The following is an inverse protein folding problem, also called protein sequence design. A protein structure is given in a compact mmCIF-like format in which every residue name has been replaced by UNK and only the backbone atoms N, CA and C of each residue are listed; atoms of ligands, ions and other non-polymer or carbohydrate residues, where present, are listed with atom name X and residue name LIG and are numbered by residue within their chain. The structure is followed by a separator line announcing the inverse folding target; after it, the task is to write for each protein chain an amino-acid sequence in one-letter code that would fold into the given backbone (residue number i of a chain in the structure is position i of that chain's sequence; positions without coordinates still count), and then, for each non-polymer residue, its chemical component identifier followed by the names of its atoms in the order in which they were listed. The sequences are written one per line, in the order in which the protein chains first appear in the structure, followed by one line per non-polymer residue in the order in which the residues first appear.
data_IF_424667962946
#
_entry.id   IF_424667962946
#
_cell.length_a   1.000
_cell.length_b   1.000
_cell.length_c   1.000
_cell.angle_alpha   90.00
_cell.angle_beta   90.00
_cell.angle_gamma   90.00
#
_symmetry.space_group_name_H-M   'P 1'
#
loop_
_entity.id
_entity.type
_entity.pdbx_description
1 polymer ?
#
# COMPACT_ATOMS: atom_id res chain seq x y z
N UNK A 1 -12.49 5.31 41.36
CA UNK A 1 -12.58 4.34 40.33
C UNK A 1 -11.36 4.55 38.64
N UNK A 2 -10.88 3.41 38.18
CA UNK A 2 -10.48 3.61 37.00
C UNK A 2 -11.01 3.16 35.49
N UNK A 3 -11.29 3.75 34.54
CA UNK A 3 -11.93 3.31 33.43
C UNK A 3 -10.83 3.22 32.27
N UNK A 4 -11.42 2.09 31.16
CA UNK A 4 -10.42 1.96 30.25
C UNK A 4 -11.44 2.19 28.76
N UNK A 5 -11.48 2.85 28.11
CA UNK A 5 -12.22 3.80 26.71
C UNK A 5 -11.15 3.83 25.45
N UNK A 6 -11.90 4.29 24.98
CA UNK A 6 -11.86 3.96 23.23
C UNK A 6 -12.62 5.00 22.41
N UNK A 7 -12.49 5.03 21.40
CA UNK A 7 -13.53 5.77 20.17
C UNK A 7 -14.79 4.90 19.75
N UNK A 8 -15.81 5.95 19.25
CA UNK A 8 -16.80 5.38 18.74
C UNK A 8 -16.47 4.56 17.71
N UNK A 9 -17.67 3.56 16.96
CA UNK A 9 -17.54 2.73 15.80
C UNK A 9 -16.39 2.00 16.27
N UNK A 10 -15.88 1.70 17.63
CA UNK A 10 -14.44 0.49 18.08
C UNK A 10 -14.60 -0.42 17.15
N UNK A 11 -13.66 -0.12 16.51
CA UNK A 11 -12.62 -1.69 15.62
C UNK A 11 -11.53 -2.55 16.54
N UNK A 12 -11.10 -3.54 15.86
CA UNK A 12 -10.61 -4.44 16.50
C UNK A 12 -9.22 -3.75 16.98
N UNK A 13 -8.65 -2.76 16.75
CA UNK A 13 -7.39 -2.36 17.03
C UNK A 13 -7.50 -1.94 18.66
N UNK A 14 -8.53 -1.06 18.42
CA UNK A 14 -9.20 -0.73 19.43
C UNK A 14 -9.83 -1.25 20.62
N UNK A 15 -10.08 -2.71 20.50
CA UNK A 15 -10.75 -3.34 21.32
C UNK A 15 -9.57 -4.35 22.11
N UNK A 16 -8.78 -4.61 21.10
CA UNK A 16 -7.61 -5.15 21.47
C UNK A 16 -6.43 -4.07 22.42
N UNK A 17 -6.50 -3.42 22.19
CA UNK A 17 -5.90 -2.03 22.91
C UNK A 17 -6.76 -1.79 24.34
N UNK A 18 -8.15 -1.78 24.56
CA UNK A 18 -8.88 -1.55 25.74
C UNK A 18 -8.43 -3.32 26.57
N UNK A 19 -8.76 -4.12 25.81
CA UNK A 19 -8.15 -5.75 26.35
C UNK A 19 -6.27 -5.49 26.93
N UNK A 20 -5.75 -5.32 26.60
CA UNK A 20 -4.28 -5.10 26.60
C UNK A 20 -4.26 -3.48 27.89
N UNK A 21 -5.08 -2.82 27.57
CA UNK A 21 -4.69 -1.95 28.80
C UNK A 21 -5.70 -2.24 29.92
N UNK A 22 -6.10 -3.76 30.47
CA UNK A 22 -6.52 -4.17 31.29
C UNK A 22 -5.77 -4.96 31.86
N UNK A 23 -5.41 -5.57 30.86
CA UNK A 23 -3.93 -6.21 31.05
C UNK A 23 -2.77 -5.39 32.12
N UNK A 24 -2.60 -4.55 31.64
CA UNK A 24 -1.70 -3.22 32.07
C UNK A 24 -2.26 -2.84 33.29
N UNK A 25 -3.47 -2.08 33.78
CA UNK A 25 -4.03 -1.73 34.51
C UNK A 25 -5.42 -2.67 34.89
N UNK A 26 -5.26 -3.85 35.84
CA UNK A 26 -5.86 -4.95 36.01
C UNK A 26 -7.36 -4.33 37.07
N UNK A 27 -6.82 -2.94 37.65
CA UNK A 27 -7.96 -2.31 38.54
C UNK A 27 -8.80 -1.25 37.70
N UNK A 28 -8.68 -1.59 36.84
CA UNK A 28 -9.82 -0.60 35.57
C UNK A 28 -10.72 -1.00 35.07
N UNK A 29 -11.50 -0.65 35.19
CA UNK A 29 -13.47 -1.26 34.12
C UNK A 29 -13.23 -0.92 32.63
N UNK A 30 -13.24 -1.93 31.77
CA UNK A 30 -13.38 -1.39 30.38
C UNK A 30 -14.80 -1.36 30.02
N UNK A 31 -15.13 0.11 29.38
CA UNK A 31 -16.25 0.61 29.11
C UNK A 31 -16.10 0.98 27.98
N UNK A 32 -16.86 0.17 27.02
CA UNK A 32 -17.03 -0.23 25.61
C UNK A 32 -17.66 0.52 25.06
N UNK A 33 -17.83 1.48 24.03
CA UNK A 33 -18.71 2.64 23.18
C UNK A 33 -19.90 1.73 23.28
N UNK A 34 -21.20 2.47 22.72
CA UNK A 34 -22.07 1.66 22.46
C UNK A 34 -22.42 1.39 20.93
N UNK A 35 -21.30 2.15 20.21
CA UNK A 35 -21.36 2.14 18.63
C UNK A 35 -20.20 1.20 18.51
N UNK A 36 -20.36 0.26 17.59
CA UNK A 36 -19.10 -0.79 17.50
C UNK A 36 -18.74 -1.54 16.01
N UNK A 37 -18.01 -1.69 15.33
CA UNK A 37 -17.92 -2.24 14.24
C UNK A 37 -18.47 -3.63 14.22
N UNK A 38 -19.23 -3.80 12.84
CA UNK A 38 -20.05 -4.91 13.00
C UNK A 38 -19.12 -6.10 13.34
N UNK A 39 -17.68 -6.04 12.86
CA UNK A 39 -16.85 -7.11 12.93
C UNK A 39 -16.69 -7.91 14.63
N UNK A 40 -16.32 -6.47 15.16
CA UNK A 40 -15.83 -6.39 16.50
C UNK A 40 -17.50 -6.88 17.32
N UNK A 41 -18.48 -5.97 16.91
CA UNK A 41 -19.64 -6.91 17.34
C UNK A 41 -19.98 -8.28 17.11
N UNK A 42 -19.53 -8.74 16.21
CA UNK A 42 -19.96 -10.74 15.68
C UNK A 42 -18.98 -11.27 16.78
N UNK A 43 -17.85 -10.98 16.73
CA UNK A 43 -16.72 -11.58 17.88
C UNK A 43 -16.79 -11.44 19.49
N UNK A 44 -17.63 -10.38 19.69
CA UNK A 44 -18.13 -9.99 21.08
C UNK A 44 -19.42 -11.05 20.91
N UNK A 45 -20.55 -10.77 20.30
CA UNK A 45 -21.23 -12.02 20.35
C UNK A 45 -21.01 -13.32 21.51
N UNK A 46 -20.15 -13.82 20.54
CA UNK A 46 -19.69 -15.11 20.74
C UNK A 46 -18.16 -15.33 21.98
N UNK A 47 -17.67 -14.34 22.21
CA UNK A 47 -16.76 -14.33 23.22
C UNK A 47 -17.15 -13.22 24.42
N UNK A 48 -18.28 -12.81 24.67
CA UNK A 48 -18.97 -11.73 25.67
C UNK A 48 -18.55 -12.28 27.64
N UNK A 49 -18.45 -13.49 27.46
CA UNK A 49 -18.46 -13.85 28.63
C UNK A 49 -16.74 -14.08 29.26
N UNK A 50 -15.82 -13.73 28.31
CA UNK A 50 -14.11 -13.55 27.89
C UNK A 50 -13.36 -12.36 28.16
N UNK A 51 -14.34 -11.41 28.06
CA UNK A 51 -13.67 -10.39 27.87
C UNK A 51 -15.01 -8.59 28.65
N UNK A 52 -14.63 -8.78 30.22
CA UNK A 52 -15.24 -8.43 31.04
C UNK A 52 -15.34 -6.65 30.97
N UNK A 53 -16.54 -6.48 30.16
CA UNK A 53 -16.73 -5.48 29.42
C UNK A 53 -18.14 -4.43 29.60
N UNK A 54 -18.14 -3.34 29.94
CA UNK A 54 -19.27 -2.24 30.73
C UNK A 54 -19.96 -1.74 29.46
N UNK A 55 -21.03 -1.46 29.68
CA UNK A 55 -21.97 -0.27 28.88
C UNK A 55 -21.85 1.25 29.66
N UNK A 56 -21.26 2.31 28.58
CA UNK A 56 -20.96 3.66 29.69
C UNK A 56 -22.27 4.34 30.60
N UNK A 57 -23.51 3.50 30.71
CA UNK A 57 -24.45 3.47 31.92
C UNK A 57 -24.44 2.76 32.87
N UNK A 58 -23.48 2.11 32.83
CA UNK A 58 -23.39 0.78 33.89
C UNK A 58 -22.22 1.64 35.26
N UNK A 59 -21.67 3.15 34.83
CA UNK A 59 -20.40 3.53 34.96
C UNK A 59 -20.94 4.81 35.79
N UNK A 60 -20.56 5.13 36.68
CA UNK A 60 -20.55 6.71 37.59
C UNK A 60 -19.40 7.20 37.75
N UNK A 61 -19.59 8.34 36.48
CA UNK A 61 -18.92 9.38 35.94
C UNK A 61 -17.98 9.81 37.82
N UNK A 62 -18.90 10.23 38.25
CA UNK A 62 -18.34 11.07 39.65
C UNK A 62 -17.54 10.56 40.08
N UNK A 63 -17.33 9.42 40.33
CA UNK A 63 -16.26 8.16 41.09
C UNK A 63 -15.37 7.95 39.94
N UNK A 64 -14.91 8.86 39.00
CA UNK A 64 -13.75 8.23 38.44
C UNK A 64 -13.18 9.09 38.69
N UNK A 65 -11.80 8.83 38.24
CA UNK A 65 -10.17 9.57 39.39
C UNK A 65 -9.29 9.39 38.10
N UNK A 66 -9.44 7.88 37.34
CA UNK A 66 -8.31 7.94 36.26
C UNK A 66 -9.04 7.53 35.05
N UNK A 67 -8.72 7.91 34.10
CA UNK A 67 -9.00 7.79 32.33
C UNK A 67 -8.31 7.29 31.59
N UNK A 68 -8.12 6.03 31.22
CA UNK A 68 -7.40 5.38 30.38
C UNK A 68 -8.10 5.34 28.80
N UNK A 69 -7.50 6.07 27.88
CA UNK A 69 -7.48 6.14 26.22
C UNK A 69 -6.62 5.49 25.54
N UNK A 70 -7.59 4.60 24.73
CA UNK A 70 -6.60 3.97 24.09
C UNK A 70 -7.55 4.47 22.32
N UNK A 71 -5.91 4.61 21.75
CA UNK A 71 -6.59 4.52 20.06
C UNK A 71 -7.40 5.70 19.50
N UNK A 72 -7.16 6.63 20.44
CA UNK A 72 -7.63 7.87 19.91
C UNK A 72 -7.68 8.96 20.95
N UNK A 73 -7.04 10.42 20.46
CA UNK A 73 -6.75 11.74 21.30
C UNK A 73 -7.81 12.65 21.51
N UNK A 74 -9.27 12.21 20.71
CA UNK A 74 -10.08 13.09 20.89
C UNK A 74 -11.15 12.77 21.44
N UNK A 75 -11.63 13.94 22.40
CA UNK A 75 -12.75 13.94 23.05
C UNK A 75 -14.21 13.58 22.17
N UNK A 76 -14.47 14.30 21.19
CA UNK A 76 -15.59 14.19 20.08
C UNK A 76 -15.44 12.22 20.03
N UNK A 77 -14.71 11.42 19.67
CA UNK A 77 -14.28 10.24 19.29
C UNK A 77 -15.26 9.73 20.27
N UNK A 78 -14.93 9.95 21.72
CA UNK A 78 -15.14 9.01 23.03
C UNK A 78 -17.34 9.09 22.92
N UNK A 79 -17.73 7.80 23.41
CA UNK A 79 -18.81 7.72 23.69
C UNK A 79 -19.39 8.33 25.27
N UNK A 80 -19.87 9.20 25.43
CA UNK A 80 -20.66 9.85 26.55
C UNK A 80 -19.99 10.23 27.71
N UNK A 81 -18.52 10.50 27.36
CA UNK A 81 -17.11 10.63 27.92
C UNK A 81 -17.27 12.54 28.13
N UNK A 82 -18.21 13.20 28.03
CA UNK A 82 -18.23 14.87 27.77
C UNK A 82 -18.50 15.59 28.64
N UNK A 83 -18.85 14.45 30.55
CA UNK A 83 -18.64 14.86 32.10
C UNK A 83 -17.23 14.83 32.46
N UNK A 84 -16.47 13.94 32.33
CA UNK A 84 -15.54 13.81 32.04
C UNK A 84 -14.05 15.08 31.69
N UNK A 85 -14.80 14.95 30.27
CA UNK A 85 -13.63 16.29 29.89
C UNK A 85 -13.49 17.53 30.32
N UNK A 86 -14.68 18.00 31.55
CA UNK A 86 -14.71 18.98 31.90
C UNK A 86 -14.32 18.96 32.90
N UNK A 87 -13.81 17.79 33.65
CA UNK A 87 -12.96 17.64 35.24
C UNK A 87 -11.59 17.75 34.84
N UNK A 88 -11.07 18.85 35.75
CA UNK A 88 -9.49 18.64 36.06
C UNK A 88 -8.90 17.65 37.37
N UNK A 89 -9.84 17.19 37.87
CA UNK A 89 -9.19 15.82 39.10
C UNK A 89 -9.23 14.81 38.49
N UNK A 90 -8.71 14.66 37.48
CA UNK A 90 -8.86 13.34 36.87
C UNK A 90 -7.51 13.11 36.50
N UNK A 91 -6.71 11.99 36.50
CA UNK A 91 -4.95 11.62 35.73
C UNK A 91 -6.04 11.00 34.56
N UNK A 92 -5.29 11.48 33.76
CA UNK A 92 -5.25 10.82 31.99
C UNK A 92 -4.27 10.27 31.55
N UNK A 93 -4.61 8.79 31.18
CA UNK A 93 -3.11 8.13 30.24
C UNK A 93 -3.27 7.66 28.56
N UNK A 94 -3.48 8.28 27.71
CA UNK A 94 -3.55 8.29 26.54
C UNK A 94 -2.33 7.54 25.61
N UNK A 95 -2.84 6.55 25.09
CA UNK A 95 -2.31 5.33 24.49
C UNK A 95 -2.76 5.80 22.56
N UNK A 96 -1.69 6.16 21.57
CA UNK A 96 -2.45 6.44 20.37
C UNK A 96 -1.44 6.34 19.41
N UNK A 97 -1.49 5.53 18.65
CA UNK A 97 -0.96 5.95 17.17
C UNK A 97 -0.89 6.64 15.87
N UNK A 98 -1.76 7.43 16.22
CA UNK A 98 -1.84 8.68 15.18
C UNK A 98 -1.17 9.89 15.31
N UNK A 99 -0.49 9.99 13.88
CA UNK A 99 -0.08 11.28 13.74
C UNK A 99 -0.41 12.82 14.03
N UNK A 100 -0.69 13.79 14.82
CA UNK A 100 -1.42 14.75 15.13
C UNK A 100 -1.00 15.88 13.50
N UNK A 101 -1.88 15.87 12.54
CA UNK A 101 -1.81 16.87 11.90
C UNK A 101 -3.40 17.76 12.51
N UNK A 102 -3.91 17.27 13.17
CA UNK A 102 -4.90 18.11 14.40
C UNK A 102 -3.92 17.80 15.51
N UNK A 103 -4.60 19.45 16.46
CA UNK A 103 -4.30 19.15 18.08
C UNK A 103 -5.03 18.15 18.84
N UNK A 104 -4.14 17.20 19.74
CA UNK A 104 -4.98 16.50 20.54
C UNK A 104 -6.13 17.06 21.59
N UNK A 105 -7.10 17.18 22.10
CA UNK A 105 -8.17 18.18 22.46
C UNK A 105 -8.10 17.11 23.77
N UNK A 106 -7.49 16.30 24.40
CA UNK A 106 -7.48 15.29 25.46
C UNK A 106 -5.74 16.13 26.24
N UNK A 107 -5.73 16.32 27.08
CA UNK A 107 -4.86 16.81 27.75
C UNK A 107 -4.28 15.91 28.63
N UNK A 108 -3.25 14.66 28.37
CA UNK A 108 -3.03 13.68 29.08
C UNK A 108 -1.88 13.95 30.43
N UNK A 109 -2.37 12.99 31.75
CA UNK A 109 -0.86 12.95 32.47
C UNK A 109 -0.22 12.45 31.98
N UNK A 110 -0.23 11.36 31.11
CA UNK A 110 0.71 10.64 30.56
C UNK A 110 0.28 10.46 29.22
N UNK A 111 1.37 10.05 28.31
CA UNK A 111 0.72 9.93 27.19
C UNK A 111 1.89 8.82 26.57
N UNK A 112 1.94 7.74 25.75
CA UNK A 112 2.51 6.81 24.51
C UNK A 112 2.12 7.23 23.24
N UNK A 113 2.56 7.61 22.65
CA UNK A 113 2.27 8.41 20.91
C UNK A 113 3.22 8.22 19.88
N UNK A 114 3.42 7.28 18.89
CA UNK A 114 3.72 6.83 18.07
C UNK A 114 3.55 6.52 16.92
N UNK A 115 4.28 7.25 15.51
CA UNK A 115 3.66 6.37 14.43
C UNK A 115 4.10 5.59 14.22
N UNK A 116 3.12 4.10 14.36
CA UNK A 116 3.37 3.15 13.84
C UNK A 116 2.13 1.80 13.36
N UNK A 117 2.28 0.84 12.82
CA UNK A 117 1.13 0.33 12.13
C UNK A 117 -0.49 0.36 12.73
N UNK A 118 -0.41 -0.22 14.18
CA UNK A 118 -1.45 -0.25 14.89
C UNK A 118 -1.11 0.24 16.49
N UNK A 119 -2.14 1.19 17.37
CA UNK A 119 -2.02 0.84 18.38
C UNK A 119 -1.68 -0.09 19.57
N UNK A 120 -1.92 -1.36 19.10
CA UNK A 120 -2.38 -2.79 19.48
C UNK A 120 -0.58 -2.85 19.84
N UNK A 121 0.45 -2.49 18.61
CA UNK A 121 1.86 -3.13 18.80
C UNK A 121 2.54 -1.77 19.79
N UNK A 122 1.83 -0.90 20.35
CA UNK A 122 2.36 -0.28 21.47
C UNK A 122 2.57 -0.73 22.35
N UNK A 123 1.06 -1.22 22.49
CA UNK A 123 0.68 -1.70 23.72
C UNK A 123 1.91 -3.07 23.94
N UNK A 124 1.26 -4.15 23.07
CA UNK A 124 2.36 -5.14 23.23
C UNK A 124 3.64 -4.79 23.62
N UNK A 125 4.41 -3.74 23.15
CA UNK A 125 5.55 -3.64 23.39
C UNK A 125 5.89 -2.93 24.84
N UNK A 126 4.88 -2.70 25.32
CA UNK A 126 4.75 -2.30 26.96
C UNK A 126 4.32 -4.00 27.66
N UNK A 127 3.73 -4.83 27.29
CA UNK A 127 3.33 -5.80 27.88
C UNK A 127 4.40 -7.00 27.83
N UNK A 128 5.20 -6.90 27.02
CA UNK A 128 6.77 -7.17 26.65
C UNK A 128 7.44 -7.33 27.75
N UNK A 129 7.73 -5.64 27.56
CA UNK A 129 8.60 -4.94 28.73
C UNK A 129 8.36 -5.44 30.22
N UNK A 130 6.99 -5.01 30.02
CA UNK A 130 6.82 -5.52 31.81
C UNK A 130 6.58 -7.24 32.14
N UNK A 131 6.65 -8.05 31.16
CA UNK A 131 6.85 -9.50 30.93
C UNK A 131 5.47 -9.76 31.31
N UNK A 132 4.13 -9.01 31.57
CA UNK A 132 2.64 -9.53 31.61
C UNK A 132 2.57 -10.59 30.85
N UNK A 133 1.77 -12.03 31.16
CA UNK A 133 1.22 -12.79 30.76
C UNK A 133 -0.03 -12.77 29.89
N UNK A 134 -0.33 -12.79 28.54
CA UNK A 134 -1.48 -13.10 28.28
C UNK A 134 -2.20 -14.41 27.32
N UNK A 135 -3.00 -14.39 27.59
CA UNK A 135 -3.69 -15.85 27.16
C UNK A 135 -3.90 -16.06 25.54
N UNK A 136 -4.06 -17.31 25.09
CA UNK A 136 -4.13 -17.54 23.89
C UNK A 136 -4.95 -16.27 23.07
N UNK A 137 -6.17 -16.23 23.73
CA UNK A 137 -7.43 -15.47 22.96
C UNK A 137 -7.26 -14.08 23.56
N UNK A 138 -6.37 -13.72 24.11
CA UNK A 138 -5.89 -12.22 23.82
C UNK A 138 -5.02 -12.38 23.05
N UNK A 139 -3.78 -13.02 22.98
CA UNK A 139 -2.49 -12.90 21.44
C UNK A 139 -3.55 -12.78 20.46
N UNK A 140 -4.36 -14.25 20.09
CA UNK A 140 -5.75 -13.68 18.73
C UNK A 140 -6.45 -12.49 18.66
N UNK A 141 -6.57 -11.95 20.11
CA UNK A 141 -7.65 -10.48 19.67
C UNK A 141 -6.54 -9.49 19.34
N UNK A 142 -5.01 -9.38 19.48
CA UNK A 142 -3.83 -8.51 19.63
C UNK A 142 -3.86 -9.18 18.57
N UNK A 143 -3.26 -9.66 18.06
CA UNK A 143 -3.10 -9.94 16.47
C UNK A 143 -4.33 -9.58 15.12
N UNK A 144 -5.36 -9.61 15.42
CA UNK A 144 -6.68 -9.30 14.85
C UNK A 144 -6.71 -7.84 14.96
N UNK A 145 -6.75 -7.02 15.72
CA UNK A 145 -6.46 -5.84 15.74
C UNK A 145 -5.55 -4.95 14.92
N UNK A 146 -4.07 -6.02 14.80
CA UNK A 146 -2.50 -5.23 14.48
C UNK A 146 -2.86 -5.93 12.92
N UNK A 147 -3.60 -6.81 12.54
CA UNK A 147 -4.08 -7.30 11.18
C UNK A 147 -5.25 -5.85 10.42
N UNK A 148 -6.14 -5.41 11.39
CA UNK A 148 -6.82 -4.97 10.88
C UNK A 148 -6.10 -3.79 10.27
N UNK A 149 -5.28 -3.07 11.49
CA UNK A 149 -4.79 -1.42 10.78
C UNK A 149 -3.43 -1.79 9.76
N UNK A 150 -2.84 -2.94 10.01
CA UNK A 150 -1.34 -3.17 9.11
C UNK A 150 -2.01 -3.47 8.11
N UNK A 151 -3.10 -3.82 7.29
CA UNK A 151 -3.65 -5.18 6.69
C UNK A 151 -2.99 -6.45 6.29
N UNK A 152 -2.68 -6.59 7.29
CA UNK A 152 -1.82 -8.09 7.17
C UNK A 152 -0.40 -7.69 6.87
N UNK A 153 0.32 -6.70 7.43
CA UNK A 153 1.15 -6.18 6.95
C UNK A 153 2.06 -5.70 6.00
N UNK A 154 0.44 -5.71 4.71
CA UNK A 154 0.77 -5.21 3.72
C UNK A 154 0.70 -3.88 3.19
N UNK A 155 0.37 -2.84 4.30
CA UNK A 155 -0.16 -2.03 3.98
C UNK A 155 1.51 -0.54 4.11
N UNK A 156 1.79 0.59 3.58
CA UNK A 156 3.19 1.07 3.48
C UNK A 156 3.20 1.47 5.19
N UNK A 157 2.17 2.18 5.78
CA UNK A 157 2.11 2.16 7.47
C UNK A 157 2.84 0.91 8.24
N UNK A 158 2.84 0.07 7.79
CA UNK A 158 3.44 -0.98 8.76
C UNK A 158 4.80 -0.88 8.63
N UNK A 159 5.37 -1.16 10.10
CA UNK A 159 6.97 -0.52 10.74
C UNK A 159 7.02 -2.38 11.02
N UNK A 160 8.53 -2.32 11.20
CA UNK A 160 9.45 -3.55 11.47
C UNK A 160 8.92 -3.99 13.02
N UNK A 161 8.26 -3.47 13.25
CA UNK A 161 7.86 -3.46 15.17
C UNK A 161 6.13 -4.45 14.93
N UNK A 162 5.62 -3.70 13.95
CA UNK A 162 4.16 -4.11 14.06
C UNK A 162 4.59 -6.14 13.47
N UNK A 163 5.78 -6.39 12.54
CA UNK A 163 5.83 -7.50 12.24
C UNK A 163 6.74 -8.41 13.73
N UNK A 164 7.25 -7.69 14.63
CA UNK A 164 7.96 -8.22 15.95
C UNK A 164 6.77 -8.50 17.00
N UNK A 165 5.60 -7.23 16.89
CA UNK A 165 4.57 -7.51 17.81
C UNK A 165 3.86 -8.86 17.29
N UNK A 166 3.95 -9.01 15.58
CA UNK A 166 2.86 -10.14 15.64
C UNK A 166 3.68 -11.84 15.57
N UNK A 167 4.96 -11.50 15.65
CA UNK A 167 5.38 -12.50 15.99
C UNK A 167 5.72 -13.37 17.43
N UNK A 168 5.14 -12.29 18.60
CA UNK A 168 5.63 -12.40 19.61
C UNK A 168 4.14 -12.63 20.14
N UNK A 169 2.52 -12.17 19.47
CA UNK A 169 1.61 -13.25 19.49
C UNK A 169 1.41 -14.32 18.52
N UNK A 170 2.05 -14.51 18.07
CA UNK A 170 1.69 -16.00 17.56
C UNK A 170 3.00 -16.96 18.23
N UNK A 171 3.99 -16.64 19.15
CA UNK A 171 4.76 -17.42 20.27
C UNK A 171 3.89 -17.26 21.21
N UNK A 172 2.77 -16.75 21.68
CA UNK A 172 1.69 -16.79 22.15
C UNK A 172 0.18 -17.39 21.89
N UNK A 173 0.48 -18.23 21.05
CA UNK A 173 -0.46 -19.34 20.46
C UNK A 173 -1.40 -18.17 20.01
N UNK A 174 -1.43 -16.94 19.20
CA UNK A 174 -2.62 -16.67 18.62
C UNK A 174 -3.17 -17.69 16.83
N UNK A 175 -4.33 -17.68 17.38
CA UNK A 175 -4.99 -18.38 16.06
C UNK A 175 -5.55 -18.07 15.21
N UNK A 176 -4.58 -17.88 13.77
CA UNK A 176 -5.34 -17.63 12.96
C UNK A 176 -6.36 -17.87 11.76
N UNK A 177 -6.90 -19.02 12.20
CA UNK A 177 -7.86 -19.71 11.40
C UNK A 177 -9.28 -18.17 12.51
N UNK A 178 -9.20 -17.92 13.82
CA UNK A 178 -10.35 -17.05 14.03
C UNK A 178 -10.09 -16.17 13.66
N UNK A 179 -9.28 -15.34 13.64
CA UNK A 179 -8.49 -14.06 12.89
C UNK A 179 -8.92 -14.31 11.40
N UNK A 180 -8.97 -14.88 10.38
CA UNK A 180 -9.48 -15.29 9.35
C UNK A 180 -10.99 -15.41 9.18
N UNK A 181 -12.13 -15.90 10.22
CA UNK A 181 -13.10 -15.91 10.20
C UNK A 181 -13.75 -14.16 10.09
N UNK A 182 -13.03 -13.14 11.02
CA UNK A 182 -13.13 -11.93 11.48
C UNK A 182 -12.78 -11.05 10.53
N UNK A 183 -12.29 -11.20 9.98
CA UNK A 183 -11.27 -10.25 9.04
C UNK A 183 -11.75 -10.31 7.66
N UNK A 184 -12.79 -11.42 7.39
CA UNK A 184 -13.60 -11.91 5.73
C UNK A 184 -14.85 -11.21 5.76
N UNK A 185 -14.89 -9.96 6.63
CA UNK A 185 -16.38 -9.56 6.02
C UNK A 185 -15.85 -8.23 5.35
N UNK A 186 -15.37 -8.19 4.56
CA UNK A 186 -14.50 -7.03 3.59
C UNK A 186 -15.66 -7.34 2.40
N UNK A 187 -16.11 -8.67 2.40
CA UNK A 187 -17.13 -9.02 1.25
C UNK A 187 -18.37 -9.45 2.01
N UNK A 188 -19.15 -8.81 2.43
CA UNK A 188 -20.46 -8.72 2.49
C UNK A 188 -21.34 -8.88 1.54
N UNK A 189 -22.38 -9.63 1.50
CA UNK A 189 -23.06 -10.02 0.37
C UNK A 189 -23.68 -8.26 -0.53
N UNK A 190 -23.56 -7.23 0.32
CA UNK A 190 -23.77 -5.85 -0.66
C UNK A 190 -22.77 -5.29 -1.32
N UNK A 191 -21.30 -5.91 -0.58
CA UNK A 191 -20.33 -5.80 -1.76
C UNK A 191 -19.86 -6.71 -2.67
N UNK A 192 -19.99 -7.90 -2.45
CA UNK A 192 -20.12 -9.33 -3.44
C UNK A 192 -21.31 -8.28 -4.40
N UNK A 193 -22.94 -8.19 -4.37
CA UNK A 193 -23.58 -7.65 -5.43
C UNK A 193 -22.92 -6.37 -6.32
N UNK A 194 -21.97 -5.46 -5.78
CA UNK A 194 -21.21 -4.09 -6.10
C UNK A 194 -20.35 -4.60 -6.87
N UNK A 195 -19.56 -5.49 -6.70
CA UNK A 195 -18.49 -6.04 -7.14
C UNK A 195 -18.65 -6.87 -8.27
N UNK A 196 -19.77 -7.62 -8.41
CA UNK A 196 -20.57 -8.65 -10.09
C UNK A 196 -20.64 -7.10 -10.64
N UNK A 197 -21.73 -6.15 -9.78
CA UNK A 197 -22.02 -5.27 -10.87
C UNK A 197 -21.39 -4.58 -11.34
N UNK A 198 -20.12 -4.01 -10.89
CA UNK A 198 -19.13 -3.72 -11.48
C UNK A 198 -18.17 -4.24 -12.53
N UNK A 199 -18.21 -5.60 -12.14
CA UNK A 199 -17.66 -6.41 -13.35
C UNK A 199 -18.44 -6.65 -14.51
N UNK A 200 -19.89 -6.76 -14.38
CA UNK A 200 -20.43 -7.08 -15.49
C UNK A 200 -20.42 -5.57 -16.37
N UNK A 201 -20.32 -4.50 -15.92
CA UNK A 201 -20.28 -3.32 -17.03
C UNK A 201 -18.76 -3.27 -17.01
N UNK A 202 -17.72 -3.84 -16.87
CA UNK A 202 -16.52 -3.18 -16.89
C UNK A 202 -16.00 -3.04 -18.26
N UNK A 203 -15.53 -1.31 -18.45
CA UNK A 203 -15.06 -1.10 -19.46
C UNK A 203 -13.28 -0.86 -19.45
N UNK A 204 -12.25 -1.48 -19.61
CA UNK A 204 -11.05 -1.13 -20.28
C UNK A 204 -10.55 0.00 -21.13
N UNK A 205 -10.03 1.22 -20.50
CA UNK A 205 -9.45 1.84 -21.87
C UNK A 205 -8.18 2.27 -21.47
N UNK A 206 -7.11 2.55 -22.87
CA UNK A 206 -5.81 3.04 -22.20
C UNK A 206 -5.86 4.69 -22.33
N UNK A 207 -5.51 5.38 -20.98
CA UNK A 207 -5.11 6.56 -20.82
C UNK A 207 -4.08 6.45 -20.42
N UNK A 208 -3.12 7.67 -22.10
CA UNK A 208 -1.85 8.13 -21.45
C UNK A 208 -0.71 6.42 -21.17
N UNK A 209 -1.30 5.80 -22.18
CA UNK A 209 -0.50 4.45 -21.69
C UNK A 209 -0.65 3.86 -20.61
N UNK A 210 -1.48 3.61 -19.46
CA UNK A 210 -2.54 2.98 -18.56
C UNK A 210 -3.57 2.49 -18.95
N UNK A 211 -3.41 1.33 -18.50
CA UNK A 211 -4.65 0.58 -18.66
C UNK A 211 -5.55 0.75 -17.61
N UNK A 212 -6.57 1.54 -17.77
CA UNK A 212 -7.73 1.74 -16.88
C UNK A 212 -9.12 1.50 -17.02
N UNK A 213 -10.11 1.31 -15.73
CA UNK A 213 -11.26 1.25 -15.50
C UNK A 213 -11.88 2.05 -14.58
N UNK A 214 -13.18 2.79 -15.45
CA UNK A 214 -13.82 3.37 -14.40
C UNK A 214 -15.52 3.38 -14.62
N UNK A 215 -15.75 2.74 -13.50
CA UNK A 215 -16.91 2.38 -13.33
C UNK A 215 -17.93 3.93 -12.28
N UNK A 216 -19.17 3.10 -12.75
CA UNK A 216 -19.93 4.39 -12.43
C UNK A 216 -21.15 3.27 -11.71
N UNK A 217 -22.13 3.79 -10.27
CA UNK A 217 -22.98 2.76 -9.73
C UNK A 217 -23.49 3.49 -8.68
N UNK A 218 -24.77 3.38 -8.81
CA UNK A 218 -25.92 4.32 -7.97
C UNK A 218 -25.66 3.06 -6.67
N UNK A 219 -25.51 3.87 -5.16
CA UNK A 219 -25.51 2.69 -3.66
C UNK A 219 -26.52 3.18 -3.24
N UNK A 220 -27.81 2.32 -2.68
CA UNK A 220 -28.82 2.47 -2.00
C UNK A 220 -28.15 2.69 -0.23
N UNK A 221 -28.03 3.83 0.31
CA UNK A 221 -27.93 3.54 1.67
C UNK A 221 -26.77 4.20 2.40
N UNK A 222 -25.92 3.48 3.39
CA UNK A 222 -24.49 3.40 3.11
C UNK A 222 -24.00 2.27 3.51
N UNK A 223 -23.01 2.30 2.19
CA UNK A 223 -22.25 0.75 2.27
C UNK A 223 -20.18 1.18 2.72
N UNK A 224 -20.23 0.52 3.45
CA UNK A 224 -19.02 0.27 4.00
C UNK A 224 -17.93 -0.62 2.99
N UNK A 225 -16.39 -0.23 3.12
CA UNK A 225 -15.59 -1.28 2.31
C UNK A 225 -15.45 -1.07 0.93
N UNK A 226 -16.12 -0.18 0.61
CA UNK A 226 -15.78 0.07 -1.06
C UNK A 226 -14.91 -0.01 -1.94
N UNK A 227 -13.72 0.78 -0.82
CA UNK A 227 -12.38 0.58 -1.07
C UNK A 227 -11.66 -0.40 -1.44
N UNK A 228 -12.43 -1.63 -0.86
CA UNK A 228 -11.73 -3.22 -0.72
C UNK A 228 -12.12 -3.52 -2.05
N UNK A 229 -13.39 -3.28 -2.43
CA UNK A 229 -14.53 -3.97 -3.57
C UNK A 229 -13.66 -3.56 -4.52
N UNK A 230 -13.30 -1.31 -4.76
CA UNK A 230 -12.57 -1.24 -6.50
C UNK A 230 -11.16 -1.86 -6.37
N UNK A 231 -10.36 -2.28 -4.79
CA UNK A 231 -9.32 -2.67 -5.37
C UNK A 231 -9.22 -4.50 -5.61
N UNK A 232 -9.87 -5.28 -5.00
CA UNK A 232 -10.57 -6.30 -6.16
C UNK A 232 -10.66 -6.34 -7.22
N UNK A 233 -11.59 -5.26 -7.84
CA UNK A 233 -12.22 -5.19 -9.20
C UNK A 233 -11.16 -4.96 -10.11
N UNK A 234 -9.98 -3.75 -9.50
CA UNK A 234 -8.54 -3.66 -10.35
C UNK A 234 -7.76 -4.81 -10.33
N UNK A 235 -7.93 -5.90 -9.37
CA UNK A 235 -7.14 -7.06 -9.26
C UNK A 235 -7.96 -7.94 -10.42
N UNK A 236 -9.13 -8.17 -10.01
CA UNK A 236 -9.99 -8.81 -11.06
C UNK A 236 -9.69 -8.80 -12.49
N UNK A 237 -9.65 -6.90 -13.10
CA UNK A 237 -9.43 -7.00 -14.46
C UNK A 237 -7.79 -6.78 -14.78
N UNK A 238 -6.88 -6.71 -13.75
CA UNK A 238 -5.76 -6.65 -14.12
C UNK A 238 -5.65 -5.03 -15.03
N UNK A 239 -5.76 -4.47 -14.23
CA UNK A 239 -5.90 -2.78 -15.02
C UNK A 239 -4.62 -2.39 -14.05
N UNK A 240 -3.94 -1.28 -14.94
CA UNK A 240 -2.99 -0.02 -13.64
C UNK A 240 -3.67 0.53 -12.96
N UNK A 241 -4.57 1.07 -13.20
CA UNK A 241 -5.90 1.96 -12.24
C UNK A 241 -7.36 1.62 -12.32
N UNK A 242 -7.96 1.46 -11.42
CA UNK A 242 -9.46 1.43 -11.60
C UNK A 242 -9.99 2.44 -10.58
N UNK A 243 -11.05 2.83 -10.92
CA UNK A 243 -12.08 3.98 -10.45
C UNK A 243 -13.63 3.50 -10.35
N UNK A 244 -14.17 4.15 -8.53
CA UNK A 244 -15.60 3.21 -8.51
C UNK A 244 -16.26 5.11 -8.09
N UNK A 245 -16.69 5.51 -9.46
CA UNK A 245 -17.94 6.64 -8.94
C UNK A 245 -19.06 5.99 -8.51
N UNK A 246 -19.77 6.34 -6.93
CA UNK A 246 -20.85 5.63 -6.48
C UNK A 246 -21.76 6.87 -6.07
N UNK A 247 -22.84 6.97 -6.52
CA UNK A 247 -23.94 8.26 -6.70
C UNK A 247 -24.81 7.50 -5.54
N UNK A 248 -24.98 8.10 -3.79
CA UNK A 248 -26.45 8.07 -3.71
C UNK A 248 -27.39 9.56 -3.70
N UNK A 249 -28.46 9.24 -4.55
CA UNK A 249 -29.29 9.60 -5.18
C UNK A 249 -30.39 10.64 -3.73
N UNK A 250 -30.86 9.90 -2.11
CA UNK A 250 -31.18 10.67 -1.14
C UNK A 250 -30.25 11.80 -0.58
N UNK A 251 -28.69 11.31 -0.66
CA UNK A 251 -28.09 12.12 0.35
C UNK A 251 -27.08 13.44 -0.79
N UNK A 252 -27.66 13.23 -1.97
CA UNK A 252 -26.90 13.82 -3.23
C UNK A 252 -25.17 13.86 -3.09
N UNK A 253 -24.88 12.74 -2.87
CA UNK A 253 -23.79 12.30 -2.47
C UNK A 253 -22.83 11.56 -3.77
N UNK A 254 -21.74 12.05 -4.24
CA UNK A 254 -20.98 11.12 -4.96
C UNK A 254 -19.84 10.96 -4.49
N UNK A 255 -19.07 9.86 -4.26
CA UNK A 255 -17.83 9.13 -3.58
C UNK A 255 -17.38 8.82 -5.14
N UNK A 256 -16.13 9.16 -4.60
CA UNK A 256 -15.08 8.77 -5.77
C UNK A 256 -13.57 7.76 -5.48
N UNK A 257 -13.46 6.26 -5.39
CA UNK A 257 -12.84 5.69 -4.78
C UNK A 257 -11.42 5.63 -6.13
N UNK A 258 -10.35 5.75 -5.85
CA UNK A 258 -9.35 4.76 -6.59
C UNK A 258 -8.57 4.09 -6.08
N UNK A 259 -8.01 3.32 -6.99
CA UNK A 259 -7.00 2.08 -6.68
C UNK A 259 -5.70 2.22 -7.35
N UNK A 260 -4.60 2.51 -7.61
CA UNK A 260 -3.76 2.11 -9.12
C UNK A 260 -2.46 1.08 -8.06
N UNK A 261 -1.86 0.37 -9.37
CA UNK A 261 -0.77 -0.29 -9.14
C UNK A 261 0.21 0.38 -9.38
N UNK A 262 0.23 1.02 -10.19
CA UNK A 262 1.03 2.10 -11.24
C UNK A 262 2.00 3.10 -10.12
N UNK A 263 3.04 2.94 -10.41
CA UNK A 263 3.56 3.93 -9.11
C UNK A 263 3.85 5.31 -9.79
N UNK A 264 3.98 5.68 -11.45
CA UNK A 264 3.86 6.71 -11.94
C UNK A 264 2.59 7.67 -11.91
N UNK A 265 1.42 6.74 -11.44
CA UNK A 265 -0.38 7.75 -11.71
C UNK A 265 -0.20 7.59 -10.09
N UNK A 266 0.00 8.71 -9.43
CA UNK A 266 -0.25 8.88 -7.76
C UNK A 266 -2.35 9.28 -8.12
N UNK A 267 -3.01 8.90 -7.49
CA UNK A 267 -4.37 8.73 -6.87
C UNK A 267 -4.73 9.76 -5.99
N UNK A 268 -3.31 10.10 -5.05
CA UNK A 268 -3.73 11.05 -4.06
C UNK A 268 -3.67 12.39 -4.85
N UNK A 269 -2.70 12.41 -5.78
CA UNK A 269 -2.44 13.77 -6.61
C UNK A 269 -4.19 14.09 -7.31
N UNK A 270 -4.46 12.88 -8.11
CA UNK A 270 -5.88 12.77 -9.10
C UNK A 270 -6.65 13.13 -8.32
N UNK A 271 -7.00 12.69 -6.78
CA UNK A 271 -7.93 13.40 -6.06
C UNK A 271 -8.48 14.54 -5.08
N UNK A 272 -6.80 15.08 -5.11
CA UNK A 272 -6.87 16.28 -4.65
C UNK A 272 -7.85 17.31 -5.48
N UNK A 273 -7.49 17.35 -6.62
CA UNK A 273 -7.83 17.46 -7.96
C UNK A 273 -9.17 17.97 -7.69
N UNK A 274 -10.03 16.94 -6.84
CA UNK A 274 -11.30 16.96 -6.88
C UNK A 274 -12.10 16.94 -5.31
N UNK A 275 -10.75 17.81 -4.45
CA UNK A 275 -11.04 18.24 -3.10
C UNK A 275 -11.71 16.79 -2.54
N UNK A 276 -10.48 15.89 -3.04
CA UNK A 276 -10.41 14.53 -2.03
C UNK A 276 -8.52 14.61 -1.19
N UNK A 277 -8.31 13.39 -1.41
CA UNK A 277 -7.05 12.93 -0.99
C UNK A 277 -6.95 11.82 -0.80
N UNK A 278 -5.86 11.37 -0.28
CA UNK A 278 -5.03 9.69 -0.14
C UNK A 278 -3.28 9.71 -0.84
N UNK A 279 -2.94 8.26 -0.99
CA UNK A 279 -1.62 8.30 -1.13
C UNK A 279 -1.57 7.92 -2.79
N UNK A 280 -0.78 7.41 -3.18
CA UNK A 280 -0.24 7.23 -4.53
C UNK A 280 -0.68 6.00 -5.15
N UNK A 281 -1.20 5.08 -4.15
CA UNK A 281 -1.67 3.77 -4.71
C UNK A 281 -3.26 3.75 -4.18
N UNK A 282 -3.50 4.74 -3.86
CA UNK A 282 -5.37 4.58 -2.96
C UNK A 282 -5.68 6.05 -2.96
N UNK A 283 -6.54 6.51 -2.85
CA UNK A 283 -7.38 8.10 -2.77
C UNK A 283 -8.74 8.23 -2.81
N UNK A 284 -9.43 8.85 -2.34
CA UNK A 284 -10.71 9.13 -2.24
C UNK A 284 -11.25 10.40 -2.59
N UNK A 285 -12.53 10.54 -3.13
CA UNK A 285 -12.85 12.42 -2.97
C UNK A 285 -14.43 12.30 -2.81
N UNK A 286 -14.96 12.90 -2.02
CA UNK A 286 -16.44 13.24 -1.79
C UNK A 286 -16.85 14.58 -2.96
N UNK A 287 -17.87 13.97 -3.48
CA UNK A 287 -18.41 15.60 -4.30
C UNK A 287 -19.59 15.54 -3.84
N UNK A 288 -20.34 16.61 -4.10
CA UNK A 288 -21.54 16.76 -3.46
C UNK A 288 -22.62 17.49 -5.05
N UNK A 289 -23.36 16.86 -5.30
CA UNK A 289 -24.80 17.30 -6.97
C UNK A 289 -23.88 17.48 -8.15
N UNK A 290 -22.89 16.37 -8.24
CA UNK A 290 -22.75 16.15 -9.59
C UNK A 290 -22.75 15.26 -10.35
N UNK A 291 -22.63 15.06 -11.68
CA UNK A 291 -22.93 14.59 -12.36
C UNK A 291 -22.01 13.11 -13.18
N UNK A 292 -21.93 11.94 -12.57
CA UNK A 292 -21.26 10.86 -12.65
C UNK A 292 -20.31 11.00 -14.02
N UNK A 293 -20.80 10.71 -15.12
CA UNK A 293 -20.86 11.73 -16.51
C UNK A 293 -19.70 12.70 -16.48
N UNK A 294 -19.67 13.36 -15.92
CA UNK A 294 -19.02 14.70 -15.60
C UNK A 294 -17.36 14.09 -14.81
N UNK A 295 -17.65 13.74 -13.72
CA UNK A 295 -16.61 12.95 -12.76
C UNK A 295 -15.92 12.06 -13.66
N UNK A 296 -16.65 11.14 -14.58
CA UNK A 296 -15.71 10.57 -15.19
C UNK A 296 -14.96 11.24 -15.96
N UNK A 297 -15.37 12.02 -17.18
CA UNK A 297 -14.30 12.69 -18.11
C UNK A 297 -13.37 13.17 -17.50
N UNK A 298 -13.43 13.46 -16.19
CA UNK A 298 -12.23 14.87 -15.46
C UNK A 298 -11.42 13.92 -14.80
N UNK A 299 -11.86 12.73 -14.34
CA UNK A 299 -10.91 11.63 -14.13
C UNK A 299 -9.76 11.25 -15.44
N UNK A 300 -10.69 11.26 -16.57
CA UNK A 300 -9.89 11.21 -17.89
C UNK A 300 -8.85 12.22 -18.13
N UNK A 301 -9.07 13.16 -17.57
CA UNK A 301 -8.42 14.76 -18.50
C UNK A 301 -7.50 14.76 -17.27
N UNK A 302 -7.81 14.80 -15.69
CA UNK A 302 -6.46 14.27 -14.82
C UNK A 302 -5.59 13.09 -15.36
N UNK A 303 -5.70 12.27 -15.79
CA UNK A 303 -4.90 11.00 -16.04
C UNK A 303 -3.99 11.25 -17.46
N UNK A 304 -4.45 11.81 -18.31
CA UNK A 304 -4.00 12.49 -19.33
C UNK A 304 -3.20 13.70 -19.86
N UNK A 305 -3.76 14.87 -18.49
CA UNK A 305 -2.89 15.84 -18.17
C UNK A 305 -2.02 15.38 -16.86
N UNK A 306 -2.14 14.70 -16.00
CA UNK A 306 -1.09 14.24 -14.99
C UNK A 306 0.00 13.90 -15.70
N UNK A 307 1.08 14.99 -16.16
CA UNK A 307 2.27 14.84 -16.63
C UNK A 307 3.34 15.27 -15.17
N UNK A 308 3.01 14.82 -14.22
CA UNK A 308 4.25 14.49 -13.25
C UNK A 308 5.63 14.02 -13.84
N UNK A 309 6.41 14.32 -13.70
CA UNK A 309 7.92 14.02 -14.57
C UNK A 309 7.74 12.61 -14.21
N UNK A 310 7.74 11.76 -14.65
CA UNK A 310 7.72 10.78 -15.13
C UNK A 310 9.21 10.46 -15.85
N UNK A 311 10.10 9.90 -14.56
CA UNK A 311 11.52 9.16 -14.95
C UNK A 311 11.50 8.75 -16.40
N UNK A 312 11.84 9.34 -17.19
CA UNK A 312 11.68 8.78 -19.04
C UNK A 312 13.57 7.53 -19.30
N UNK A 313 13.16 6.74 -19.85
CA UNK A 313 14.51 6.45 -20.23
C UNK A 313 15.38 6.87 -20.27
N UNK A 314 15.80 7.87 -21.13
CA UNK A 314 16.78 9.10 -21.35
C UNK A 314 16.82 9.58 -19.95
N UNK A 315 16.33 9.81 -18.68
CA UNK A 315 17.16 10.35 -17.76
C UNK A 315 18.36 9.54 -16.90
N UNK A 316 17.90 7.56 -17.14
CA UNK A 316 18.72 6.83 -16.17
C UNK A 316 19.38 6.14 -17.20
N UNK A 317 19.29 6.10 -18.25
CA UNK A 317 20.15 5.19 -19.47
C UNK A 317 21.60 5.75 -19.18
N UNK A 318 22.14 4.49 -19.60
CA UNK A 318 24.14 5.40 -20.09
C UNK A 318 23.81 5.69 -21.11
N UNK A 319 24.66 7.04 -21.23
CA UNK A 319 25.12 7.71 -22.47
C UNK A 319 26.46 8.39 -21.78
N UNK A 320 27.48 8.42 -23.00
CA UNK A 320 27.35 7.84 -24.48
C UNK A 320 27.49 6.14 -24.13
N UNK A 321 26.43 5.54 -25.01
CA UNK A 321 27.02 3.62 -25.45
C UNK A 321 28.53 3.21 -26.05
N UNK A 322 28.90 2.66 -25.52
CA UNK A 322 30.37 2.09 -26.17
C UNK A 322 29.40 0.70 -27.10
N UNK A 323 29.73 1.18 -28.54
CA UNK A 323 29.26 0.66 -29.46
C UNK A 323 30.73 -0.43 -30.49
N UNK A 324 30.62 -1.73 -31.03
CA UNK A 324 31.27 -1.84 -31.62
C UNK A 324 30.79 -2.45 -33.26
N UNK A 325 32.09 -2.13 -34.25
CA UNK A 325 31.43 -2.79 -35.76
C UNK A 325 31.10 -4.22 -35.48
N UNK A 326 30.31 -4.30 -36.73
CA UNK A 326 30.01 -5.40 -37.37
C UNK A 326 31.11 -6.55 -37.76
N UNK A 327 32.11 -5.91 -38.01
CA UNK A 327 33.50 -6.38 -38.73
C UNK A 327 34.85 -6.62 -38.04
N UNK A 328 34.68 -5.80 -36.55
CA UNK A 328 35.75 -6.07 -35.15
C UNK A 328 35.35 -7.68 -34.95
N UNK A 329 36.83 -7.93 -34.58
CA UNK A 329 37.16 -9.47 -34.45
C UNK A 329 36.50 -9.89 -32.83
N UNK A 330 36.72 -11.26 -32.53
CA UNK A 330 35.83 -11.97 -31.32
C UNK A 330 37.02 -10.67 -30.27
N UNK A 331 38.41 -11.17 -30.70
CA UNK A 331 39.55 -10.90 -29.64
C UNK A 331 39.26 -9.68 -29.62
N UNK A 332 39.50 -9.01 -30.22
CA UNK A 332 39.20 -6.76 -29.55
C UNK A 332 37.99 -6.70 -28.98
N UNK A 333 36.72 -7.49 -29.35
CA UNK A 333 35.79 -7.16 -28.29
C UNK A 333 36.30 -7.99 -27.08
N UNK A 334 36.61 -9.00 -26.96
CA UNK A 334 37.24 -9.69 -25.15
C UNK A 334 38.16 -8.50 -24.57
N UNK A 335 38.82 -7.78 -25.46
CA UNK A 335 39.55 -6.88 -25.27
C UNK A 335 38.86 -5.41 -24.35
N UNK A 336 38.23 -5.05 -25.22
CA UNK A 336 37.12 -3.91 -24.84
C UNK A 336 36.23 -4.47 -23.42
N UNK A 337 35.44 -5.14 -23.68
CA UNK A 337 34.59 -6.14 -22.53
C UNK A 337 35.65 -5.95 -21.38
N UNK A 338 37.12 -5.86 -21.01
CA UNK A 338 37.68 -6.71 -20.12
C UNK A 338 37.99 -4.81 -19.39
N UNK A 339 38.63 -4.15 -20.79
CA UNK A 339 39.00 -2.88 -20.79
C UNK A 339 37.44 -1.93 -20.07
N UNK A 340 36.86 -2.44 -20.55
CA UNK A 340 35.39 -1.29 -19.88
C UNK A 340 34.66 -2.11 -18.81
N UNK A 341 35.30 -2.63 -18.44
CA UNK A 341 34.41 -3.67 -17.21
C UNK A 341 32.63 -4.33 -17.92
N UNK A 342 32.62 -4.19 -19.09
CA UNK A 342 31.51 -4.35 -19.41
C UNK A 342 31.15 -6.29 -19.95
N UNK A 343 30.31 -6.15 -19.73
CA UNK A 343 29.64 -7.93 -20.10
C UNK A 343 28.93 -8.08 -21.50
N UNK A 344 28.93 -6.95 -22.22
CA UNK A 344 28.35 -7.25 -23.40
C UNK A 344 28.05 -5.86 -24.11
N UNK A 345 28.11 -5.87 -25.09
CA UNK A 345 28.52 -4.16 -26.24
C UNK A 345 26.96 -4.29 -27.28
N UNK A 346 26.32 -3.55 -27.66
CA UNK A 346 25.88 -3.48 -29.15
C UNK A 346 26.35 -3.52 -29.80
N UNK A 347 25.97 -4.48 -31.19
CA UNK A 347 27.04 -4.52 -32.55
C UNK A 347 26.48 -3.03 -33.43
N UNK A 348 27.49 -2.36 -34.01
CA UNK A 348 26.52 -1.22 -35.11
C UNK A 348 27.20 -1.95 -36.45
N UNK A 349 26.35 -1.52 -37.50
CA UNK A 349 27.18 -1.08 -38.46
C UNK A 349 26.81 0.36 -39.29
N UNK A 350 28.10 1.38 -38.65
CA UNK A 350 27.63 2.52 -38.59
C UNK A 350 27.02 3.35 -37.28
N UNK A 351 25.81 4.24 -37.71
CA UNK A 351 25.32 4.40 -36.34
C UNK A 351 23.36 3.58 -36.14
N UNK A 352 23.53 2.13 -36.94
CA UNK A 352 22.43 1.47 -36.98
C UNK A 352 22.83 0.56 -35.96
N UNK A 353 22.12 -0.18 -35.25
CA UNK A 353 22.46 -1.36 -34.84
C UNK A 353 21.99 -2.72 -35.37
N UNK A 354 22.59 -3.51 -35.37
CA UNK A 354 22.41 -4.92 -36.17
C UNK A 354 22.64 -6.46 -35.14
N UNK A 355 23.47 -5.87 -33.88
CA UNK A 355 23.37 -7.17 -33.29
C UNK A 355 23.70 -6.59 -31.79
N UNK A 356 23.24 -7.41 -30.82
CA UNK A 356 24.19 -7.67 -29.48
C UNK A 356 25.13 -9.08 -29.56
N UNK A 357 26.48 -8.69 -28.65
CA UNK A 357 27.19 -9.47 -27.99
C UNK A 357 27.29 -9.18 -26.58
N UNK A 358 27.62 -10.41 -26.30
CA UNK A 358 27.59 -10.55 -24.34
C UNK A 358 29.21 -11.71 -24.56
N UNK A 359 29.13 -11.68 -23.04
CA UNK A 359 30.24 -12.80 -22.38
C UNK A 359 30.18 -14.51 -22.38
N UNK A 360 28.64 -14.13 -22.56
CA UNK A 360 27.98 -15.84 -22.54
C UNK A 360 28.59 -16.54 -24.36
N UNK A 361 28.32 -15.34 -25.55
CA UNK A 361 28.56 -15.83 -26.76
C UNK A 361 30.08 -16.33 -26.94
N UNK A 362 31.12 -16.16 -26.36
CA UNK A 362 32.70 -16.41 -26.04
C UNK A 362 32.57 -17.95 -25.95
N UNK A 363 31.52 -18.51 -25.55
CA UNK A 363 31.28 -20.12 -25.02
C UNK A 363 31.02 -21.01 -26.63
N UNK A 364 30.57 -19.86 -27.75
CA UNK A 364 30.19 -20.93 -29.13
C UNK A 364 31.74 -20.74 -29.56
N UNK A 365 33.26 -19.86 -29.25
CA UNK A 365 34.00 -20.17 -29.26
C UNK A 365 34.94 -21.34 -29.14
N UNK A 366 35.41 -22.48 -29.79
CA UNK A 366 35.79 -23.87 -29.63
C UNK A 366 37.51 -23.72 -30.47
N UNK A 367 37.59 -22.93 -30.69
CA UNK A 367 39.41 -22.90 -31.15
C UNK A 367 39.84 -21.72 -31.56
N UNK A 368 40.94 -21.33 -31.31
CA UNK A 368 41.54 -19.84 -30.90
C UNK A 368 41.23 -19.53 -32.60
N UNK A 369 41.76 -19.73 -33.56
CA UNK A 369 41.81 -19.17 -34.86
C UNK A 369 39.88 -18.66 -35.29
N UNK A 370 39.11 -18.87 -34.57
CA UNK A 370 38.14 -18.63 -34.21
C UNK A 370 37.70 -16.93 -33.61
N UNK A 371 38.61 -16.82 -33.08
CA UNK A 371 39.04 -15.34 -32.21
C UNK A 371 39.28 -14.44 -33.06
N UNK A 372 40.04 -14.68 -34.42
CA UNK A 372 39.84 -13.74 -35.58
C UNK A 372 38.74 -13.55 -36.28
N UNK A 373 37.79 -14.52 -36.02
CA UNK A 373 36.57 -13.96 -37.16
C UNK A 373 35.64 -12.61 -36.94
N UNK A 374 34.63 -12.10 -37.49
CA UNK A 374 34.13 -11.03 -36.95
C UNK A 374 32.69 -11.05 -35.91
N UNK A 375 32.58 -10.31 -35.24
CA UNK A 375 31.49 -10.16 -34.09
C UNK A 375 30.14 -10.51 -35.24
N UNK A 376 30.02 -10.37 -35.73
CA UNK A 376 28.49 -10.60 -36.54
C UNK A 376 28.46 -11.93 -36.70
N UNK A 377 29.26 -12.98 -36.57
CA UNK A 377 29.10 -14.44 -37.06
C UNK A 377 28.91 -14.86 -35.40
N UNK A 378 29.08 -14.16 -34.16
CA UNK A 378 28.57 -14.35 -32.77
C UNK A 378 27.59 -14.16 -31.79
N UNK A 379 27.61 -12.46 -32.82
CA UNK A 379 26.52 -11.72 -32.00
C UNK A 379 24.66 -12.24 -31.90
N UNK A 380 23.91 -11.77 -31.31
CA UNK A 380 22.07 -12.08 -31.59
C UNK A 380 21.84 -10.99 -32.26
N UNK A 381 21.14 -11.37 -33.56
CA UNK A 381 20.39 -10.67 -34.51
C UNK A 381 18.95 -9.93 -34.11
N UNK A 382 18.06 -11.28 -32.89
CA UNK A 382 16.66 -10.85 -32.49
C UNK A 382 17.18 -9.92 -31.07
N UNK A 383 17.16 -8.32 -31.51
CA UNK A 383 17.54 -7.30 -30.63
C UNK A 383 16.02 -7.13 -30.08
N UNK A 384 16.05 -6.61 -28.73
CA UNK A 384 14.98 -6.28 -28.04
C UNK A 384 15.75 -4.66 -27.77
N UNK A 385 15.11 -3.79 -28.20
CA UNK A 385 14.83 -2.04 -28.06
C UNK A 385 14.07 -1.15 -27.08
N UNK A 386 14.63 -0.09 -26.59
CA UNK A 386 13.69 0.60 -25.75
C UNK A 386 13.96 1.83 -27.03
N UNK A 387 12.53 2.82 -26.56
CA UNK A 387 12.75 4.32 -26.96
C UNK A 387 12.68 4.85 -25.77
N UNK A 388 13.62 6.12 -25.97
CA UNK A 388 13.95 7.08 -24.88
C UNK A 388 13.15 7.72 -24.11
N UNK A 389 11.82 7.99 -24.52
CA UNK A 389 10.47 8.37 -23.50
C UNK A 389 9.83 7.57 -23.09
N UNK A 390 10.25 5.95 -22.92
CA UNK A 390 9.45 5.21 -22.18
C UNK A 390 9.57 5.05 -21.15
N UNK A 391 9.18 4.29 -19.88
CA UNK A 391 8.83 4.56 -18.49
C UNK A 391 10.16 3.10 -17.75
N UNK A 392 10.99 3.20 -16.96
CA UNK A 392 12.08 2.24 -16.20
C UNK A 392 10.95 1.21 -16.09
N UNK A 393 9.59 1.03 -15.56
CA UNK A 393 9.32 -0.17 -15.27
C UNK A 393 8.78 -1.29 -16.82
N UNK A 394 8.78 0.05 -17.94
CA UNK A 394 8.69 -1.07 -19.34
C UNK A 394 10.14 -1.33 -19.66
N UNK A 395 10.91 -0.99 -19.28
CA UNK A 395 12.30 -1.73 -19.43
C UNK A 395 12.41 -2.46 -18.60
N UNK A 396 12.33 -2.78 -17.21
CA UNK A 396 11.88 -4.05 -16.30
C UNK A 396 11.18 -5.16 -16.52
N UNK A 397 9.90 -4.53 -17.75
CA UNK A 397 9.10 -5.69 -17.98
C UNK A 397 9.53 -6.11 -19.35
N UNK A 398 10.03 -5.80 -20.12
CA UNK A 398 11.14 -6.15 -21.12
C UNK A 398 11.73 -7.21 -20.95
N UNK A 399 12.68 -6.78 -19.78
CA UNK A 399 13.77 -7.52 -19.24
C UNK A 399 13.17 -9.12 -18.89
N UNK A 400 12.19 -8.58 -18.04
CA UNK A 400 12.11 -10.07 -17.41
C UNK A 400 11.32 -10.97 -18.65
N UNK A 401 10.21 -10.20 -19.49
CA UNK A 401 9.66 -11.20 -20.57
C UNK A 401 10.52 -12.00 -20.96
N UNK A 402 11.61 -11.36 -21.65
CA UNK A 402 12.22 -12.24 -22.50
C UNK A 402 13.62 -12.27 -21.50
N UNK A 403 13.82 -12.69 -20.54
CA UNK A 403 14.72 -12.90 -19.80
C UNK A 403 16.49 -12.18 -20.58
N UNK A 404 16.24 -10.82 -20.34
CA UNK A 404 17.71 -10.28 -20.54
C UNK A 404 17.80 -9.20 -19.82
N UNK A 405 19.06 -8.62 -19.51
CA UNK A 405 19.90 -8.00 -19.05
C UNK A 405 19.75 -6.53 -19.16
N UNK A 406 19.43 -5.87 -20.54
CA UNK A 406 20.29 -5.07 -21.05
C UNK A 406 18.99 -4.80 -21.84
N UNK A 407 18.81 -3.21 -22.43
CA UNK A 407 17.70 -3.00 -23.04
C UNK A 407 18.60 -1.53 -24.18
N UNK A 408 19.38 -2.06 -25.60
CA UNK A 408 19.81 -0.68 -26.04
C UNK A 408 18.70 -0.09 -26.23
N UNK A 409 18.78 1.49 -25.77
CA UNK A 409 17.91 2.54 -26.54
C UNK A 409 18.19 3.20 -27.45
N UNK A 410 17.12 3.19 -28.32
CA UNK A 410 17.01 3.19 -29.75
C UNK A 410 16.38 4.40 -30.09
N UNK A 411 16.69 5.94 -31.06
CA UNK A 411 16.02 6.69 -31.30
C UNK A 411 16.08 6.95 -33.29
N UNK A 412 14.92 7.02 -33.87
CA UNK A 412 14.92 7.34 -34.89
C UNK A 412 15.75 5.90 -35.88
N UNK A 413 15.84 5.15 -35.50
CA UNK A 413 16.43 3.75 -35.96
C UNK A 413 18.31 4.15 -35.78
N UNK A 414 18.85 4.34 -34.91
CA UNK A 414 19.86 4.85 -34.56
C UNK A 414 20.17 4.59 -32.80
N UNK A 415 20.97 4.01 -32.26
CA UNK A 415 21.62 4.09 -31.22
C UNK A 415 21.89 4.88 -30.25
N UNK A 416 21.43 5.64 -28.79
CA UNK A 416 21.35 6.42 -28.52
C UNK A 416 21.57 6.24 -27.41
N UNK A 417 21.78 5.30 -26.55
CA UNK A 417 22.08 4.81 -24.95
C UNK A 417 21.61 3.27 -24.69
N UNK A 418 21.60 2.83 -23.34
CA UNK A 418 21.81 1.98 -23.15
C UNK A 418 21.37 1.41 -21.61
N UNK A 419 19.97 1.24 -21.05
CA UNK A 419 19.69 0.81 -19.77
C UNK A 419 19.98 -1.20 -19.62
N UNK A 420 20.57 -1.02 -18.56
CA UNK A 420 20.67 -2.13 -17.69
C UNK A 420 20.18 -2.68 -16.94
N UNK A 421 19.86 -4.03 -15.93
CA UNK A 421 19.02 -4.12 -14.87
C UNK A 421 19.42 -3.64 -13.81
N UNK A 422 20.49 -3.45 -13.77
CA UNK A 422 21.37 -2.39 -12.74
C UNK A 422 20.47 -1.17 -12.66
N UNK A 423 20.23 -0.45 -13.66
CA UNK A 423 20.42 0.64 -13.88
C UNK A 423 18.60 0.52 -13.26
N UNK A 424 17.83 0.02 -13.75
CA UNK A 424 16.43 -0.06 -13.74
C UNK A 424 16.09 -0.65 -12.16
N UNK A 425 16.91 -1.21 -11.10
CA UNK A 425 16.86 -1.61 -9.90
C UNK A 425 17.27 -0.70 -9.15
N UNK A 426 18.57 0.23 -9.58
CA UNK A 426 18.93 2.05 -8.80
C UNK A 426 17.31 2.64 -8.71
N UNK A 427 16.53 2.95 -9.87
CA UNK A 427 15.50 3.70 -9.76
C UNK A 427 14.51 3.10 -8.85
N UNK A 428 14.07 2.18 -8.44
CA UNK A 428 13.11 1.30 -7.77
C UNK A 428 13.61 1.60 -6.25
N UNK A 429 14.74 1.22 -5.96
CA UNK A 429 15.19 1.39 -4.74
C UNK A 429 15.42 2.92 -4.44
N UNK A 430 15.66 3.56 -5.16
CA UNK A 430 16.30 5.18 -4.94
C UNK A 430 14.05 5.68 -4.37
N UNK A 431 13.37 5.00 -5.12
CA UNK A 431 11.49 5.21 -4.25
C UNK A 431 10.99 4.67 -2.83
N UNK A 432 11.82 3.72 -2.73
CA UNK A 432 11.92 3.23 -0.88
C UNK A 432 12.16 4.10 0.00
N UNK A 433 10.88 4.75 0.28
CA UNK A 433 11.07 5.54 2.03
C UNK A 433 12.74 5.38 2.82
N UNK A 434 13.40 6.53 3.16
CA UNK A 434 14.65 5.94 3.83
C UNK A 434 14.27 5.48 5.49
#
# INVERSE_FOLDING_TARGET
MQIITTHKNTDFDALASMVAAKVLYPEAVCVLPRTINPNVKAFMSIHKDIFDMHSSDEIDFDNVKRLIVVDTNNWKRLDRMETLSKRDDIGIILWDHHKGNGESDIKATWECREEIGANITLMVRRLKKEKKRISPIQATLFLTGLYEDTGNLTFPSSTAEDAYAAGFLLENRADLNVIGTFLRQAYGEKQKNILFEMLQTAKRSKINGYSVSINKLEINGHVNGLAVVVGMYREILNVDAAFGIFTNKEKEKCMVIARSSADSLDMGSVMRSMGGGGHPGAASAMLKSVNPAAVEEWIRELIEGNQQASVQISDIMSFPVFTVESGTSMEKVAALLREKGCTGLPVVDGEKLVGIISRRDFKKIKRESQLKSPVKAYMSTNIMTIEPGKSPIQAARLMVKHDIGRLPVVENGRIIGIITRSDSMLYFYDMLPD
#
